data_IF_645122113567
#
_entry.id   IF_645122113567
#
_cell.length_a   1.000
_cell.length_b   1.000
_cell.length_c   1.000
_cell.angle_alpha   90.00
_cell.angle_beta   90.00
_cell.angle_gamma   90.00
#
_symmetry.space_group_name_H-M   'P 1'
#
loop_
_entity.id
_entity.type
_entity.pdbx_description
1 polymer ?
#
# COMPACT_ATOMS: atom_id res chain seq x y z
N UNK A 1 -99.97 -12.34 -60.98
CA UNK A 1 -99.99 -10.89 -60.53
C UNK A 1 -99.77 -10.85 -58.90
N UNK A 2 -98.72 -9.73 -58.72
CA UNK A 2 -98.69 -8.81 -57.85
C UNK A 2 -97.76 -8.29 -57.67
N UNK A 3 -97.26 -6.78 -57.28
CA UNK A 3 -96.60 -6.21 -57.31
C UNK A 3 -96.23 -5.60 -55.86
N UNK A 4 -95.59 -5.57 -54.63
CA UNK A 4 -95.35 -4.92 -53.24
C UNK A 4 -93.68 -4.27 -53.30
N UNK A 5 -93.73 -3.10 -53.13
CA UNK A 5 -92.69 -2.11 -52.83
C UNK A 5 -91.88 -2.17 -52.20
N UNK A 6 -90.48 -2.02 -51.79
CA UNK A 6 -89.48 -1.88 -51.65
C UNK A 6 -89.32 -0.52 -51.09
N UNK A 7 -89.28 -0.35 -49.53
CA UNK A 7 -88.84 0.80 -49.11
C UNK A 7 -87.47 0.56 -48.30
N UNK A 8 -86.70 1.77 -48.56
CA UNK A 8 -85.23 1.70 -48.43
C UNK A 8 -84.91 3.21 -47.57
N UNK A 9 -83.42 3.09 -46.60
CA UNK A 9 -83.45 3.89 -45.67
C UNK A 9 -83.48 3.55 -44.97
N UNK A 10 -82.29 3.65 -43.53
CA UNK A 10 -81.27 3.62 -43.78
C UNK A 10 -80.73 4.53 -42.36
N UNK A 11 -80.34 4.08 -41.00
CA UNK A 11 -79.81 4.77 -40.10
C UNK A 11 -77.87 4.44 -39.98
N UNK A 12 -77.40 5.61 -40.24
CA UNK A 12 -75.99 5.58 -39.82
C UNK A 12 -75.65 5.81 -38.07
N UNK A 13 -75.20 4.68 -37.61
CA UNK A 13 -74.43 4.86 -36.58
C UNK A 13 -73.20 4.80 -36.82
N UNK A 14 -72.24 5.80 -36.68
CA UNK A 14 -70.78 5.69 -36.70
C UNK A 14 -70.25 5.56 -35.40
N UNK A 15 -69.94 3.98 -35.12
CA UNK A 15 -69.00 3.75 -33.48
C UNK A 15 -67.25 3.91 -33.81
N UNK A 16 -66.83 4.88 -32.97
CA UNK A 16 -65.19 4.81 -33.43
C UNK A 16 -64.69 3.65 -32.34
N UNK A 17 -63.62 3.11 -32.88
CA UNK A 17 -63.06 1.91 -32.02
C UNK A 17 -61.79 2.36 -31.85
N UNK A 18 -61.26 2.97 -30.76
CA UNK A 18 -60.12 3.19 -30.82
C UNK A 18 -59.35 1.71 -30.46
N UNK A 19 -58.40 1.55 -30.99
CA UNK A 19 -57.93 0.06 -30.52
C UNK A 19 -56.55 0.62 -30.60
N UNK A 20 -56.17 1.17 -29.34
CA UNK A 20 -54.48 1.57 -28.55
C UNK A 20 -53.96 0.00 -28.39
N UNK A 21 -53.34 -0.38 -29.11
CA UNK A 21 -52.11 -1.40 -29.03
C UNK A 21 -50.84 -1.03 -27.94
N UNK A 22 -51.04 -1.10 -26.80
CA UNK A 22 -49.77 -0.74 -26.15
C UNK A 22 -48.75 -1.89 -27.08
N UNK A 23 -47.91 -1.37 -27.14
CA UNK A 23 -46.42 -1.67 -27.89
C UNK A 23 -45.50 -2.29 -26.49
N UNK A 24 -45.43 -3.64 -26.54
CA UNK A 24 -45.07 -4.72 -25.46
C UNK A 24 -43.59 -3.75 -24.95
N UNK A 25 -43.35 -3.17 -23.95
CA UNK A 25 -42.20 -2.78 -23.69
C UNK A 25 -41.06 -4.27 -23.47
N UNK A 26 -40.11 -4.32 -24.45
CA UNK A 26 -39.30 -5.59 -23.95
C UNK A 26 -39.10 -5.64 -22.44
N UNK A 27 -39.12 -6.13 -21.66
CA UNK A 27 -39.04 -6.67 -20.40
C UNK A 27 -37.17 -6.53 -19.90
N UNK A 28 -36.51 -5.64 -19.53
CA UNK A 28 -35.30 -6.08 -19.44
C UNK A 28 -34.57 -7.38 -18.89
N UNK A 29 -35.66 -7.83 -18.04
CA UNK A 29 -35.45 -9.07 -17.16
C UNK A 29 -35.45 -10.36 -18.51
N UNK A 30 -36.11 -10.19 -19.31
CA UNK A 30 -35.75 -11.46 -20.42
C UNK A 30 -34.90 -11.06 -21.49
N UNK A 31 -33.93 -10.69 -21.37
CA UNK A 31 -32.81 -10.43 -22.65
C UNK A 31 -32.11 -9.88 -21.83
N UNK A 32 -31.01 -11.34 -21.20
CA UNK A 32 -29.51 -11.23 -20.80
C UNK A 32 -28.32 -10.59 -21.89
N UNK A 33 -28.67 -10.06 -22.60
CA UNK A 33 -28.01 -9.40 -23.62
C UNK A 33 -27.29 -7.87 -23.24
N UNK A 34 -28.90 -7.59 -22.61
CA UNK A 34 -28.94 -6.07 -22.65
C UNK A 34 -28.00 -5.50 -21.30
N UNK A 35 -27.83 -6.24 -20.04
CA UNK A 35 -26.89 -6.24 -19.14
C UNK A 35 -25.71 -6.74 -18.73
N UNK A 36 -24.80 -7.05 -20.06
CA UNK A 36 -23.58 -7.41 -19.63
C UNK A 36 -22.65 -6.46 -19.69
N UNK A 37 -22.67 -5.61 -18.33
CA UNK A 37 -21.39 -4.48 -18.26
C UNK A 37 -20.49 -5.29 -18.06
N UNK A 38 -19.37 -4.99 -18.42
CA UNK A 38 -18.03 -5.30 -18.75
C UNK A 38 -17.47 -5.05 -17.85
N UNK A 39 -16.71 -6.68 -17.17
CA UNK A 39 -15.88 -6.68 -16.25
C UNK A 39 -14.99 -5.32 -16.32
N UNK A 40 -14.83 -5.10 -15.26
CA UNK A 40 -14.12 -3.91 -14.47
C UNK A 40 -12.66 -4.90 -15.61
N UNK A 41 -12.05 -4.19 -16.16
CA UNK A 41 -10.57 -5.05 -16.57
C UNK A 41 -9.79 -5.04 -15.24
N UNK A 42 -9.52 -6.28 -14.94
CA UNK A 42 -8.71 -6.24 -13.55
C UNK A 42 -7.32 -6.25 -14.06
N UNK A 43 -7.22 -5.13 -13.84
CA UNK A 43 -5.22 -4.92 -14.53
C UNK A 43 -5.03 -5.63 -13.14
N UNK A 44 -4.03 -6.73 -13.04
CA UNK A 44 -3.48 -7.07 -12.40
C UNK A 44 -1.82 -5.99 -12.29
N UNK A 45 -1.91 -5.01 -11.50
CA UNK A 45 -0.98 -3.94 -11.21
C UNK A 45 0.03 -5.31 -10.64
N UNK A 46 1.46 -5.32 -11.61
CA UNK A 46 2.44 -5.55 -10.69
C UNK A 46 2.29 -5.39 -9.45
N UNK A 47 1.86 -6.13 -8.44
CA UNK A 47 2.44 -5.72 -7.24
C UNK A 47 3.79 -5.77 -7.19
N UNK A 48 4.93 -4.80 -6.50
CA UNK A 48 6.26 -4.75 -6.97
C UNK A 48 7.02 -5.90 -6.07
N UNK A 49 7.49 -6.51 -7.04
CA UNK A 49 8.19 -7.89 -6.88
C UNK A 49 9.45 -7.39 -5.83
N UNK A 50 9.62 -8.05 -4.56
CA UNK A 50 10.59 -7.79 -3.95
C UNK A 50 12.08 -8.29 -4.46
N UNK A 51 12.80 -7.32 -4.63
CA UNK A 51 14.33 -7.80 -5.08
C UNK A 51 15.16 -7.89 -4.33
N UNK A 52 15.03 -7.71 -2.97
CA UNK A 52 15.51 -7.85 -1.78
C UNK A 52 15.16 -7.32 -1.03
N UNK A 53 15.59 -8.58 0.61
CA UNK A 53 14.53 -8.34 1.77
C UNK A 53 15.51 -8.65 3.10
N UNK A 54 15.58 -8.17 4.06
CA UNK A 54 16.50 -8.49 5.34
C UNK A 54 15.88 -8.18 6.43
N UNK A 55 15.89 -9.24 7.35
CA UNK A 55 15.38 -9.38 8.30
C UNK A 55 16.16 -9.06 9.34
N UNK A 56 17.33 -8.84 9.98
CA UNK A 56 18.36 -8.63 10.38
C UNK A 56 18.52 -9.95 11.39
N UNK A 57 18.61 -11.25 11.05
CA UNK A 57 18.75 -12.48 11.15
C UNK A 57 20.52 -13.17 11.40
N UNK A 58 20.85 -12.03 10.64
CA UNK A 58 22.31 -12.43 10.23
C UNK A 58 22.88 -11.02 10.70
N UNK A 59 23.42 -10.97 11.73
CA UNK A 59 24.45 -9.37 12.40
C UNK A 59 25.73 -9.06 10.75
N UNK A 60 25.78 -10.29 10.59
CA UNK A 60 27.37 -9.73 9.82
C UNK A 60 26.51 -9.43 8.28
N UNK A 61 25.87 -9.11 8.01
CA UNK A 61 25.05 -8.32 6.95
C UNK A 61 25.01 -6.99 6.89
N UNK A 62 24.98 -6.14 8.42
CA UNK A 62 25.39 -5.09 8.48
C UNK A 62 26.72 -4.41 9.35
N UNK A 63 26.80 -3.47 8.95
CA UNK A 63 28.19 -2.90 9.80
C UNK A 63 27.74 -1.45 10.06
N UNK A 64 28.05 -0.85 11.35
CA UNK A 64 28.18 0.49 12.12
C UNK A 64 28.79 1.23 12.11
N UNK A 65 28.89 2.54 12.17
CA UNK A 65 29.98 3.40 12.29
C UNK A 65 29.61 4.43 12.49
N UNK A 66 30.59 5.70 13.46
CA UNK A 66 30.23 6.87 14.31
C UNK A 66 30.93 7.73 13.70
N UNK A 67 30.93 9.45 13.93
CA UNK A 67 31.22 10.21 13.81
C UNK A 67 31.64 10.78 14.85
N UNK A 68 32.41 10.47 15.56
CA UNK A 68 32.92 11.32 17.29
C UNK A 68 33.25 12.67 16.89
N UNK A 69 32.77 13.41 15.89
CA UNK A 69 33.41 14.91 15.49
C UNK A 69 32.35 16.01 16.84
N UNK A 70 31.78 15.11 17.72
CA UNK A 70 30.65 15.88 18.67
C UNK A 70 31.35 15.96 19.70
N UNK A 71 31.25 17.23 20.40
CA UNK A 71 31.53 17.70 21.85
C UNK A 71 30.64 17.84 23.46
N UNK A 72 30.82 16.57 23.94
CA UNK A 72 31.86 15.34 24.09
C UNK A 72 31.42 14.38 23.15
N UNK A 73 32.51 13.16 22.65
CA UNK A 73 31.84 11.95 21.47
C UNK A 73 31.21 10.90 22.24
N UNK A 74 30.06 10.95 21.99
CA UNK A 74 29.21 9.72 22.38
C UNK A 74 30.50 8.18 22.25
N UNK A 75 30.56 7.36 23.52
CA UNK A 75 30.82 6.11 23.44
C UNK A 75 29.99 4.66 23.57
N UNK A 76 28.98 5.17 23.69
CA UNK A 76 28.11 4.49 23.92
C UNK A 76 26.59 4.72 22.65
N UNK A 77 25.52 3.82 23.00
CA UNK A 77 24.05 4.27 22.35
C UNK A 77 24.31 4.04 20.73
N UNK A 78 25.09 3.30 20.58
CA UNK A 78 25.10 3.22 18.63
C UNK A 78 24.36 2.17 18.32
N UNK A 79 24.15 2.57 17.13
CA UNK A 79 23.40 1.09 16.11
C UNK A 79 23.94 -0.24 16.83
N UNK A 80 22.99 -1.04 17.53
CA UNK A 80 23.35 -2.41 17.03
C UNK A 80 22.27 -3.26 16.76
N UNK A 81 22.65 -4.75 16.92
CA UNK A 81 21.32 -5.71 15.82
C UNK A 81 21.16 -6.57 17.52
N UNK A 82 20.10 -6.32 17.64
CA UNK A 82 19.35 -7.47 19.21
C UNK A 82 18.30 -8.20 18.52
N UNK A 83 18.27 -8.81 19.03
CA UNK A 83 16.68 -10.47 19.18
C UNK A 83 16.13 -10.16 20.35
N UNK A 84 16.39 -10.03 21.06
CA UNK A 84 15.59 -9.47 22.49
C UNK A 84 14.53 -8.58 22.10
N UNK A 85 13.18 -8.70 22.02
CA UNK A 85 12.17 -7.70 21.34
C UNK A 85 11.93 -6.82 22.53
N UNK A 86 12.26 -7.10 23.81
CA UNK A 86 12.08 -6.32 24.74
C UNK A 86 13.60 -5.43 25.36
N UNK A 87 14.71 -5.13 24.59
CA UNK A 87 15.28 -4.43 24.67
C UNK A 87 15.63 -2.98 24.41
N UNK A 88 14.44 -2.21 24.32
CA UNK A 88 14.32 -0.77 24.10
C UNK A 88 14.55 -0.75 25.75
N UNK A 89 14.74 0.14 25.72
CA UNK A 89 15.60 0.79 26.89
C UNK A 89 14.38 2.02 28.18
N UNK A 90 12.76 1.89 27.18
CA UNK A 90 11.86 2.09 27.97
C UNK A 90 10.74 1.40 27.70
N UNK A 91 9.63 1.26 28.62
CA UNK A 91 8.64 0.40 28.50
C UNK A 91 7.36 0.44 27.44
N UNK A 92 7.77 1.67 27.33
CA UNK A 92 6.35 2.46 26.41
C UNK A 92 7.13 1.34 24.97
N UNK A 93 7.77 1.35 24.65
CA UNK A 93 8.19 0.58 22.91
C UNK A 93 8.83 -1.05 23.43
N UNK A 94 8.35 -1.34 24.54
CA UNK A 94 8.52 -2.66 24.79
C UNK A 94 7.20 -3.65 24.89
N UNK A 95 7.27 -4.85 24.05
CA UNK A 95 8.00 -5.51 23.47
C UNK A 95 8.36 -4.55 22.25
N UNK A 96 9.25 -5.29 21.15
CA UNK A 96 9.10 -4.42 20.05
C UNK A 96 8.04 -4.83 18.68
N UNK A 97 7.69 -4.03 18.37
CA UNK A 97 6.10 -4.89 17.67
C UNK A 97 6.40 -4.48 16.04
N UNK A 98 7.18 -5.20 15.57
CA UNK A 98 7.57 -5.40 13.90
C UNK A 98 7.72 -7.00 14.29
N UNK A 99 7.36 -7.36 12.71
CA UNK A 99 7.62 -8.45 11.70
C UNK A 99 8.19 -9.41 12.53
N UNK A 100 9.36 -8.80 12.51
CA UNK A 100 10.79 -9.51 12.82
C UNK A 100 11.22 -9.23 13.74
N UNK A 101 10.51 -8.97 14.87
CA UNK A 101 11.65 -8.23 15.68
C UNK A 101 12.45 -9.51 16.90
N UNK A 102 11.77 -10.81 16.42
CA UNK A 102 12.46 -12.08 17.05
C UNK A 102 13.30 -12.48 16.49
N UNK A 103 13.81 -12.28 15.14
CA UNK A 103 14.56 -12.63 14.30
C UNK A 103 15.79 -11.75 14.16
N UNK A 104 15.64 -10.45 14.77
CA UNK A 104 16.43 -8.95 14.64
C UNK A 104 15.80 -8.10 14.61
N UNK A 105 16.55 -6.98 15.08
CA UNK A 105 15.92 -5.67 14.51
C UNK A 105 17.39 -4.60 15.07
N UNK A 106 17.41 -3.42 14.11
CA UNK A 106 18.37 -2.41 14.84
C UNK A 106 17.51 -1.58 15.79
N UNK A 107 18.74 -1.18 16.74
CA UNK A 107 18.06 -0.11 17.74
C UNK A 107 19.50 0.82 17.96
N UNK A 108 18.84 2.19 17.92
CA UNK A 108 19.63 2.86 18.63
C UNK A 108 19.03 3.36 20.13
N UNK A 109 20.46 4.17 20.70
CA UNK A 109 20.16 4.87 21.94
C UNK A 109 20.21 6.01 22.68
N UNK A 110 20.22 7.10 22.36
CA UNK A 110 20.39 8.65 22.46
C UNK A 110 20.65 8.65 24.10
N UNK A 111 19.65 8.19 24.69
CA UNK A 111 20.15 8.05 26.23
C UNK A 111 21.05 7.52 26.78
N UNK A 112 22.04 6.35 25.91
CA UNK A 112 22.65 5.87 26.62
C UNK A 112 24.15 6.56 25.51
N UNK A 113 23.76 7.50 25.02
CA UNK A 113 25.21 8.14 24.35
C UNK A 113 25.20 9.24 25.79
N UNK A 114 24.26 9.67 26.45
CA UNK A 114 24.59 10.40 27.54
C UNK A 114 23.96 12.01 27.22
N UNK A 115 23.53 12.76 28.18
CA UNK A 115 22.45 13.52 28.05
C UNK A 115 23.21 14.81 27.10
N UNK A 116 24.83 15.05 27.35
CA UNK A 116 25.39 16.45 26.83
C UNK A 116 26.32 15.51 25.26
N UNK A 117 26.19 14.58 24.97
CA UNK A 117 26.85 13.93 24.40
C UNK A 117 26.47 14.21 22.36
N UNK A 118 27.07 14.63 21.68
CA UNK A 118 26.79 14.52 20.26
C UNK A 118 26.74 13.45 19.62
N UNK A 119 25.44 12.68 19.89
CA UNK A 119 25.67 11.21 18.44
C UNK A 119 25.04 11.66 17.18
N UNK A 120 26.16 10.54 16.50
CA UNK A 120 26.39 10.68 15.29
C UNK A 120 26.47 9.26 14.85
N UNK A 121 25.53 8.38 13.97
CA UNK A 121 25.89 6.89 14.41
C UNK A 121 25.33 6.37 12.91
N UNK A 122 25.88 5.15 12.21
CA UNK A 122 25.32 5.17 10.95
C UNK A 122 25.03 3.59 11.43
N UNK A 123 24.15 2.82 10.78
CA UNK A 123 24.41 1.30 9.92
C UNK A 123 23.86 1.26 8.83
N UNK A 124 24.33 0.49 8.23
CA UNK A 124 24.49 0.37 6.88
C UNK A 124 24.62 -1.42 6.25
N UNK A 125 24.33 -1.80 5.17
CA UNK A 125 24.41 -3.01 4.51
C UNK A 125 26.21 -3.45 4.04
N UNK A 126 26.41 -4.39 4.56
CA UNK A 126 27.97 -4.93 4.02
C UNK A 126 28.28 -4.91 2.89
N UNK A 127 27.40 -5.64 1.95
CA UNK A 127 27.07 -5.97 0.80
C UNK A 127 26.36 -5.12 -0.06
N UNK A 128 26.70 -4.21 -1.30
CA UNK A 128 25.77 -3.65 -2.19
C UNK A 128 24.36 -4.22 -2.56
N UNK A 129 23.25 -3.99 -2.36
CA UNK A 129 22.37 -4.33 -3.42
C UNK A 129 21.99 -3.51 -4.65
N UNK A 130 22.22 -4.91 -5.59
CA UNK A 130 22.23 -4.69 -6.82
C UNK A 130 20.73 -4.38 -8.01
N UNK A 131 20.93 -3.10 -8.30
CA UNK A 131 19.26 -2.28 -8.79
C UNK A 131 19.38 -2.05 -10.12
N UNK A 132 20.54 -2.65 -10.70
CA UNK A 132 20.63 -2.15 -11.94
C UNK A 132 19.30 -2.51 -13.23
N UNK A 133 18.64 -3.64 -12.87
CA UNK A 133 17.89 -4.09 -13.48
C UNK A 133 16.70 -3.35 -13.41
N UNK A 134 16.40 -2.67 -12.37
CA UNK A 134 15.42 -2.18 -11.51
C UNK A 134 15.49 -0.61 -11.64
N UNK A 135 15.15 0.38 -12.57
CA UNK A 135 15.14 1.53 -12.46
C UNK A 135 14.47 2.46 -11.43
N UNK A 136 13.33 2.10 -10.80
CA UNK A 136 12.07 2.14 -10.16
C UNK A 136 12.62 1.42 -8.83
N UNK A 137 12.64 1.63 -7.90
CA UNK A 137 12.74 0.63 -6.44
C UNK A 137 11.62 1.80 -5.58
N UNK A 138 11.18 0.74 -4.58
CA UNK A 138 10.61 1.21 -3.01
C UNK A 138 11.25 0.64 -1.92
N UNK A 139 11.84 1.40 -0.92
CA UNK A 139 12.07 0.54 0.42
C UNK A 139 10.85 0.82 1.11
N UNK A 140 10.75 -0.28 1.63
CA UNK A 140 9.77 -0.55 2.64
C UNK A 140 10.10 -1.05 4.25
N UNK A 141 10.30 -0.43 5.43
CA UNK A 141 10.86 -1.09 6.83
C UNK A 141 9.62 -0.64 7.40
N UNK A 142 9.81 -1.19 8.97
CA UNK A 142 8.90 -1.36 10.05
C UNK A 142 9.96 -0.57 10.87
N UNK A 143 9.51 0.97 11.60
CA UNK A 143 10.09 1.41 12.69
C UNK A 143 9.10 1.96 13.80
N UNK A 144 10.21 1.76 15.13
CA UNK A 144 9.13 2.35 15.90
C UNK A 144 10.51 3.48 16.82
N UNK A 145 9.76 4.36 17.32
CA UNK A 145 11.07 5.38 17.58
C UNK A 145 10.27 6.66 19.31
N UNK A 146 11.06 6.93 20.05
CA UNK A 146 10.85 7.85 20.72
C UNK A 146 11.68 9.03 20.55
N UNK A 147 11.48 10.17 19.92
CA UNK A 147 12.60 11.46 19.64
C UNK A 147 12.17 12.50 21.05
N UNK A 148 13.81 13.13 21.25
CA UNK A 148 13.67 14.31 21.86
C UNK A 148 15.03 15.06 21.10
N UNK A 149 14.49 15.85 20.90
CA UNK A 149 16.01 16.87 20.05
C UNK A 149 16.76 16.12 19.16
N UNK A 150 16.25 15.04 18.01
CA UNK A 150 16.95 14.53 17.48
C UNK A 150 16.12 13.90 16.26
N UNK A 151 17.39 13.49 15.30
CA UNK A 151 16.83 13.58 13.97
C UNK A 151 17.55 12.11 13.44
N UNK A 152 16.61 11.27 12.50
CA UNK A 152 17.07 10.27 11.47
C UNK A 152 16.34 10.16 10.23
N UNK A 153 17.51 9.35 9.51
CA UNK A 153 17.71 9.53 7.68
C UNK A 153 17.62 8.48 7.71
N UNK A 154 16.57 8.34 6.31
CA UNK A 154 17.56 7.18 5.28
C UNK A 154 18.18 7.65 4.62
N UNK A 155 18.85 7.08 4.37
CA UNK A 155 20.46 7.65 2.80
C UNK A 155 20.75 6.39 1.96
N UNK A 156 21.24 6.86 0.85
CA UNK A 156 21.67 5.59 -0.12
C UNK A 156 22.81 6.11 -0.34
N UNK A 157 23.84 5.50 -1.41
CA UNK A 157 24.81 5.80 -2.11
C UNK A 157 25.25 4.90 -2.84
N UNK A 158 25.93 5.34 -4.13
CA UNK A 158 26.11 4.81 -5.35
C UNK A 158 27.64 4.66 -5.29
N UNK A 159 28.22 5.14 -4.51
CA UNK A 159 29.58 5.26 -4.27
C UNK A 159 30.66 4.33 -3.16
N UNK A 160 29.54 3.81 -2.38
CA UNK A 160 30.08 3.33 -1.25
C UNK A 160 30.05 4.36 0.11
N UNK A 161 29.44 5.29 -0.36
CA UNK A 161 29.48 6.66 1.27
C UNK A 161 30.76 7.77 0.77
N UNK A 162 31.62 7.43 -0.39
CA UNK A 162 32.15 8.84 -0.37
C UNK A 162 31.53 10.06 -0.97
N UNK A 163 30.99 10.17 -1.15
CA UNK A 163 30.29 11.54 -1.06
C UNK A 163 28.76 12.04 -0.61
#
# INVERSE_FOLDING_TARGET
MKKIYVCLVGLFAVGAVNAQKSATVLDSKKNPFIQQKAPKGKFDQLKGVTIWSNDFSNAADWATDNDPAGTPPHTAGDWSIVTDVNAAPVAALTPAGHTTAANGYAIIDSDAAGATASQNAIIYTVAPIDLSANPQVVMTFQQTHRRYAESTYVIYSLDGGAT
#
